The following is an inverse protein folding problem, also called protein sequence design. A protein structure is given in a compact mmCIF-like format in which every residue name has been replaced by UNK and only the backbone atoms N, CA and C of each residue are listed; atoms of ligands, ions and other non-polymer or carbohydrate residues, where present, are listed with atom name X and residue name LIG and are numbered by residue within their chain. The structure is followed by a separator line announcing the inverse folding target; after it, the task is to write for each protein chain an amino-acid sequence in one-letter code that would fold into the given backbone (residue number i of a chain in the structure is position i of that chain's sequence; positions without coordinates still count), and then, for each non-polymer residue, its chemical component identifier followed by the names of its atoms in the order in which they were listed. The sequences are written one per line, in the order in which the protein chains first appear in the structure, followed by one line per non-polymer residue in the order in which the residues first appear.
data_IF_682945121116
#
_entry.id   IF_682945121116
#
_cell.length_a   1.000
_cell.length_b   1.000
_cell.length_c   1.000
_cell.angle_alpha   90.00
_cell.angle_beta   90.00
_cell.angle_gamma   90.00
#
_symmetry.space_group_name_H-M   'P 1'
#
loop_
_entity.id
_entity.type
_entity.pdbx_description
1 polymer ?
#
# COMPACT_ATOMS: atom_id res chain seq x y z
N UNK A 1 11.74 28.17 17.44
CA UNK A 1 11.43 26.85 17.49
C UNK A 1 10.95 25.91 16.69
N UNK A 2 11.04 25.39 15.53
CA UNK A 2 10.29 24.26 15.15
C UNK A 2 8.91 23.39 15.31
N UNK A 3 8.22 23.53 14.37
CA UNK A 3 7.05 22.99 14.65
C UNK A 3 6.99 21.47 15.26
N UNK A 4 6.93 20.94 16.08
CA UNK A 4 6.89 19.47 16.80
C UNK A 4 5.76 18.99 17.33
N UNK A 5 5.48 18.06 16.94
CA UNK A 5 3.94 17.31 17.34
C UNK A 5 4.34 16.71 18.84
N UNK A 6 3.14 16.38 19.39
CA UNK A 6 3.06 15.71 20.50
C UNK A 6 3.28 14.15 20.11
N UNK A 7 4.51 13.76 20.92
CA UNK A 7 4.88 12.39 21.14
C UNK A 7 4.01 11.56 21.78
N UNK A 8 3.42 10.65 21.47
CA UNK A 8 3.05 8.99 22.61
C UNK A 8 3.55 9.53 23.95
N UNK A 9 4.32 9.20 24.18
CA UNK A 9 5.02 9.91 25.74
C UNK A 9 4.82 10.53 25.99
N UNK A 10 4.77 12.07 25.67
CA UNK A 10 5.18 13.42 26.31
C UNK A 10 2.83 13.46 26.31
N UNK A 11 2.00 12.50 25.18
CA UNK A 11 0.64 12.59 25.98
C UNK A 11 0.33 11.99 26.87
N UNK A 12 1.31 10.34 27.30
CA UNK A 12 0.89 9.88 28.58
C UNK A 12 1.06 10.74 29.85
N UNK A 13 2.71 11.42 29.81
CA UNK A 13 2.92 12.39 30.77
C UNK A 13 0.97 13.37 31.00
N UNK A 14 1.03 14.06 29.72
CA UNK A 14 -0.17 15.04 30.33
C UNK A 14 -1.05 14.21 30.34
N UNK A 15 -1.35 13.28 30.55
CA UNK A 15 -2.96 12.80 30.78
C UNK A 15 -2.16 12.30 32.55
N UNK A 16 -1.11 11.94 32.73
CA UNK A 16 -1.25 11.73 34.25
C UNK A 16 -1.13 12.86 34.75
N UNK A 17 -0.64 13.89 34.05
CA UNK A 17 -0.61 15.48 34.97
C UNK A 17 -2.07 15.79 35.12
N UNK A 18 -2.45 15.80 34.31
CA UNK A 18 -4.01 16.08 34.35
C UNK A 18 -4.93 15.25 35.51
N UNK A 19 -4.37 13.89 35.36
CA UNK A 19 -5.31 13.07 36.51
C UNK A 19 -4.59 13.55 37.84
N UNK A 20 -3.40 14.37 38.34
CA UNK A 20 -3.16 15.51 39.29
C UNK A 20 -3.29 16.69 39.85
N UNK A 21 -4.36 17.31 38.85
CA UNK A 21 -5.25 18.32 38.91
C UNK A 21 -4.46 19.20 38.60
N UNK A 22 -3.02 19.27 38.27
CA UNK A 22 -2.14 20.42 37.86
C UNK A 22 -2.62 20.75 36.81
N UNK A 23 -2.03 22.59 37.04
CA UNK A 23 -2.57 24.05 36.26
C UNK A 23 -1.63 23.38 34.32
N UNK A 24 -2.72 23.82 33.70
CA UNK A 24 -1.83 24.19 32.34
C UNK A 24 -0.18 24.94 32.01
N UNK A 25 -0.35 25.64 33.32
CA UNK A 25 1.01 26.09 33.06
C UNK A 25 2.41 25.58 33.64
N UNK A 26 1.44 24.64 35.04
CA UNK A 26 2.49 23.43 35.37
C UNK A 26 2.96 22.58 34.41
N UNK A 27 2.05 22.01 33.77
CA UNK A 27 1.96 21.25 32.71
C UNK A 27 3.47 21.30 31.92
N UNK A 28 2.75 22.57 30.86
CA UNK A 28 3.38 22.94 30.20
C UNK A 28 5.06 22.97 30.38
N UNK A 29 5.16 23.33 31.44
CA UNK A 29 6.38 23.33 32.10
C UNK A 29 7.55 22.32 31.81
N UNK A 30 6.48 21.30 32.62
CA UNK A 30 7.38 19.78 32.65
C UNK A 30 7.34 19.25 31.36
N UNK A 31 6.32 19.57 30.52
CA UNK A 31 6.73 18.89 29.61
C UNK A 31 7.65 19.66 28.27
N UNK A 32 8.13 21.07 28.31
CA UNK A 32 9.00 21.94 28.28
C UNK A 32 7.85 22.32 26.59
N UNK A 33 6.71 22.39 26.74
CA UNK A 33 5.68 23.12 25.50
C UNK A 33 4.99 24.35 25.82
N UNK A 34 4.75 25.15 24.94
CA UNK A 34 4.02 26.30 25.14
C UNK A 34 2.29 26.05 26.08
N UNK A 35 2.24 26.85 26.91
CA UNK A 35 0.59 26.34 27.42
C UNK A 35 -0.53 26.18 26.37
N UNK A 36 -0.37 27.07 25.01
CA UNK A 36 -1.09 27.31 23.94
C UNK A 36 -1.41 25.69 23.19
N UNK A 37 -0.16 25.32 23.65
CA UNK A 37 -0.21 24.16 22.31
C UNK A 37 -1.02 22.78 23.42
N UNK A 38 -0.37 22.64 24.47
CA UNK A 38 -1.00 21.76 25.54
C UNK A 38 -2.28 21.98 25.51
N UNK A 39 -2.91 23.11 25.74
CA UNK A 39 -4.27 23.48 25.86
C UNK A 39 -5.14 23.39 24.21
N UNK A 40 -4.57 23.34 23.04
CA UNK A 40 -4.76 22.94 21.80
C UNK A 40 -4.66 21.56 21.78
N UNK A 41 -3.72 20.87 22.57
CA UNK A 41 -3.78 19.42 22.44
C UNK A 41 -5.02 18.86 23.15
N UNK A 42 -5.15 18.87 24.04
CA UNK A 42 -6.41 18.79 25.41
C UNK A 42 -7.85 19.24 24.21
N UNK A 43 -8.00 20.33 24.06
CA UNK A 43 -8.61 20.81 23.47
C UNK A 43 -9.70 19.81 22.00
N UNK A 44 -8.67 19.46 21.33
CA UNK A 44 -8.82 19.01 20.44
C UNK A 44 -8.77 17.55 20.03
N UNK A 45 -8.44 16.80 21.26
CA UNK A 45 -8.20 15.50 21.34
C UNK A 45 -8.85 14.62 22.64
N UNK A 46 -9.26 15.46 23.43
CA UNK A 46 -10.57 15.05 24.25
C UNK A 46 -11.78 14.50 23.23
N UNK A 47 -12.56 13.66 23.87
CA UNK A 47 -13.35 13.02 23.68
C UNK A 47 -14.59 12.82 24.79
N UNK A 48 -15.44 13.80 24.57
CA UNK A 48 -16.66 13.67 25.76
C UNK A 48 -16.06 14.18 26.52
N UNK A 49 -14.83 15.25 27.01
CA UNK A 49 -14.37 15.79 28.03
C UNK A 49 -13.36 14.83 28.80
N UNK A 50 -12.91 13.46 28.25
CA UNK A 50 -12.12 12.24 28.75
C UNK A 50 -10.89 12.47 27.79
N UNK A 51 -9.56 12.90 28.23
CA UNK A 51 -8.31 12.51 27.49
C UNK A 51 -7.87 11.47 27.71
N UNK A 52 -7.33 10.95 26.27
CA UNK A 52 -6.58 9.57 26.23
C UNK A 52 -5.93 10.01 25.52
N UNK A 53 -4.42 9.04 25.97
CA UNK A 53 -3.02 9.62 25.40
C UNK A 53 -3.29 8.41 23.46
N UNK A 54 -3.75 7.27 23.59
CA UNK A 54 -3.91 6.34 22.56
C UNK A 54 -4.84 7.26 21.80
N UNK A 55 -6.12 7.53 22.05
CA UNK A 55 -6.88 8.04 21.12
C UNK A 55 -6.22 9.43 20.70
N UNK A 56 -5.81 10.51 21.51
CA UNK A 56 -5.27 11.37 20.44
C UNK A 56 -4.32 11.55 20.05
N UNK A 57 -3.51 10.31 20.20
CA UNK A 57 -2.40 10.18 19.05
C UNK A 57 -3.30 9.83 17.14
N UNK A 58 -4.02 8.48 17.53
CA UNK A 58 -4.73 8.15 16.60
C UNK A 58 -5.65 8.81 16.01
N UNK A 59 -6.53 9.93 16.35
CA UNK A 59 -6.82 11.41 16.02
C UNK A 59 -6.23 12.32 15.56
N UNK A 60 -4.97 12.66 15.82
CA UNK A 60 -4.03 13.55 15.69
C UNK A 60 -3.49 12.47 13.83
N UNK A 61 -3.30 11.82 14.00
CA UNK A 61 -2.80 10.47 12.93
C UNK A 61 -3.93 10.88 11.74
N UNK A 62 -5.01 10.37 12.09
CA UNK A 62 -6.01 10.73 11.34
C UNK A 62 -6.23 11.84 10.59
N UNK A 63 -6.24 12.99 11.47
CA UNK A 63 -6.49 14.18 10.60
C UNK A 63 -5.26 14.26 10.05
N UNK A 64 -4.00 13.85 10.18
CA UNK A 64 -3.29 14.03 8.90
C UNK A 64 -3.05 13.15 7.39
N UNK A 65 -3.71 11.96 7.97
CA UNK A 65 -4.07 11.75 6.49
C UNK A 65 -4.98 11.81 5.87
N UNK A 66 -6.03 12.28 6.82
CA UNK A 66 -7.12 13.19 5.89
C UNK A 66 -6.63 14.32 5.06
N UNK A 67 -6.30 15.47 5.61
CA UNK A 67 -5.54 16.72 4.85
C UNK A 67 -4.52 16.29 3.38
N UNK A 68 -4.17 15.15 3.32
CA UNK A 68 -3.08 15.10 1.78
C UNK A 68 -3.90 14.86 1.27
N UNK A 69 -5.18 15.21 0.63
CA UNK A 69 -5.63 14.59 -0.96
C UNK A 69 -4.86 14.82 -1.53
N UNK A 70 -3.59 14.30 -2.38
CA UNK A 70 -3.07 14.52 -3.11
C UNK A 70 -3.93 14.41 -4.66
N UNK A 71 -4.82 14.07 -4.84
CA UNK A 71 -6.22 13.78 -5.95
C UNK A 71 -7.16 14.12 -5.10
N UNK A 72 -8.24 15.47 -5.26
CA UNK A 72 -9.25 15.20 -4.68
C UNK A 72 -10.43 15.02 -5.34
N UNK A 73 -12.20 14.44 -4.59
CA UNK A 73 -12.91 13.62 -5.72
C UNK A 73 -13.19 15.50 -6.30
N UNK A 74 -13.35 14.66 -7.22
CA UNK A 74 -14.23 16.22 -8.61
C UNK A 74 -13.52 17.06 -9.08
N UNK A 75 -11.83 16.83 -8.40
CA UNK A 75 -11.20 17.93 -9.21
C UNK A 75 -10.43 17.59 -10.29
N UNK A 76 -10.36 18.04 -11.44
CA UNK A 76 -9.63 17.72 -12.92
C UNK A 76 -9.26 16.91 -12.97
N UNK A 77 -8.28 16.43 -11.79
CA UNK A 77 -6.86 15.43 -11.53
C UNK A 77 -7.62 14.37 -11.21
N UNK A 78 -8.53 14.12 -10.85
CA UNK A 78 -9.41 13.01 -10.10
C UNK A 78 -9.94 12.55 -11.44
N UNK A 79 -10.93 13.42 -11.86
CA UNK A 79 -11.86 13.07 -13.55
C UNK A 79 -10.89 12.22 -14.46
N UNK A 80 -9.14 13.03 -14.99
CA UNK A 80 -8.57 12.84 -15.35
C UNK A 80 -8.00 11.01 -15.19
N UNK A 81 -7.84 10.78 -13.82
CA UNK A 81 -6.87 9.51 -12.92
C UNK A 81 -7.91 8.76 -13.85
N UNK A 82 -9.68 8.62 -13.07
CA UNK A 82 -10.77 7.93 -13.22
C UNK A 82 -10.51 7.61 -14.78
N UNK A 83 -10.98 8.41 -15.81
CA UNK A 83 -11.18 8.66 -17.24
C UNK A 83 -9.92 7.34 -17.36
N UNK A 84 -8.13 7.47 -17.01
CA UNK A 84 -7.52 6.63 -18.01
C UNK A 84 -7.60 5.60 -17.41
N UNK A 85 -7.96 5.47 -16.04
CA UNK A 85 -7.57 4.01 -15.36
C UNK A 85 -8.64 3.22 -15.82
N UNK A 86 -10.30 3.71 -15.64
CA UNK A 86 -11.56 2.74 -17.21
C UNK A 86 -10.74 2.24 -18.12
N UNK A 87 -10.18 2.98 -18.85
CA UNK A 87 -9.38 2.92 -20.32
C UNK A 87 -8.53 2.06 -19.88
N UNK A 88 -7.98 1.80 -18.66
CA UNK A 88 -7.03 0.35 -18.60
C UNK A 88 -5.42 1.08 -19.35
N UNK A 89 -5.46 2.60 -18.64
CA UNK A 89 -3.94 3.08 -18.65
C UNK A 89 -2.69 2.51 -17.32
N UNK A 90 -1.78 2.65 -17.59
CA UNK A 90 -0.80 2.36 -16.47
C UNK A 90 -0.72 3.50 -15.20
N UNK A 91 -0.71 3.44 -14.24
CA UNK A 91 -0.41 4.80 -13.51
C UNK A 91 0.41 5.31 -13.94
N UNK A 92 2.06 5.03 -14.31
CA UNK A 92 2.92 5.50 -14.91
C UNK A 92 2.60 6.29 -16.40
N UNK A 93 1.81 5.34 -16.85
CA UNK A 93 1.46 6.34 -18.27
C UNK A 93 0.29 7.58 -17.89
N UNK A 94 -0.34 7.01 -17.06
CA UNK A 94 -1.36 8.48 -16.42
C UNK A 94 -0.59 9.62 -16.07
N UNK A 95 0.80 9.31 -14.87
CA UNK A 95 1.40 10.23 -14.19
C UNK A 95 2.22 10.89 -15.50
N UNK A 96 2.76 10.40 -16.13
CA UNK A 96 3.76 10.94 -16.98
C UNK A 96 3.32 12.06 -18.02
N UNK A 97 1.69 10.85 -18.43
CA UNK A 97 1.19 12.20 -19.53
C UNK A 97 0.33 13.34 -18.78
N UNK A 98 -0.07 13.08 -17.27
CA UNK A 98 -0.51 14.31 -16.53
C UNK A 98 0.38 15.53 -16.31
N UNK A 99 1.48 15.07 -16.05
CA UNK A 99 2.52 15.61 -15.93
C UNK A 99 2.89 17.08 -17.46
N UNK A 100 2.72 16.13 -18.40
CA UNK A 100 3.06 16.80 -19.97
C UNK A 100 1.84 17.49 -20.22
N UNK A 101 0.40 16.82 -20.21
CA UNK A 101 -0.44 17.97 -20.90
C UNK A 101 -1.11 18.90 -19.82
N UNK A 102 -0.09 18.68 -18.55
CA UNK A 102 -0.66 19.94 -17.59
C UNK A 102 0.46 20.65 -16.73
N UNK A 103 1.20 20.72 -17.64
CA UNK A 103 2.48 21.65 -16.56
C UNK A 103 2.13 22.77 -15.87
N UNK A 104 1.07 23.43 -15.74
CA UNK A 104 0.81 24.77 -14.78
C UNK A 104 -0.05 23.75 -13.68
N UNK A 105 -0.46 22.33 -13.39
CA UNK A 105 -0.93 22.03 -12.34
C UNK A 105 -0.18 21.07 -11.49
N UNK A 106 -0.15 20.71 -10.45
CA UNK A 106 0.67 20.12 -9.60
C UNK A 106 0.97 18.84 -9.90
N UNK A 107 2.19 18.20 -9.83
CA UNK A 107 2.48 17.26 -10.80
C UNK A 107 1.90 15.89 -9.97
N UNK A 108 2.01 14.55 -10.56
CA UNK A 108 1.19 13.41 -10.16
C UNK A 108 2.24 12.73 -10.32
N UNK A 109 2.88 11.57 -9.19
CA UNK A 109 3.66 11.06 -9.21
C UNK A 109 1.89 9.65 -9.14
N UNK A 110 3.17 8.45 -10.13
CA UNK A 110 2.35 7.14 -9.99
C UNK A 110 2.12 6.31 -8.87
N UNK A 111 3.43 6.68 -7.65
CA UNK A 111 2.72 5.96 -6.45
C UNK A 111 2.04 6.57 -5.55
N UNK A 112 1.23 8.13 -5.72
CA UNK A 112 0.64 8.67 -5.58
C UNK A 112 -1.04 7.85 -5.82
N UNK A 113 -1.05 7.48 -7.28
CA UNK A 113 -2.40 6.73 -7.86
C UNK A 113 -1.98 5.63 -7.36
N UNK A 114 -1.01 4.70 -7.50
CA UNK A 114 -0.96 3.44 -6.69
C UNK A 114 -1.55 3.43 -4.93
N UNK A 115 -0.98 4.34 -3.93
CA UNK A 115 -1.97 4.62 -2.89
C UNK A 115 -3.29 5.19 -3.05
N UNK A 116 -3.66 5.55 -3.77
CA UNK A 116 -5.24 5.63 -3.28
C UNK A 116 -5.41 4.53 -4.11
N UNK A 117 -5.07 3.90 -5.55
CA UNK A 117 -5.79 2.85 -5.15
C UNK A 117 -5.61 1.22 -4.72
N UNK A 118 -4.22 1.08 -3.54
CA UNK A 118 -4.47 0.23 -2.92
C UNK A 118 -5.17 1.03 -1.38
N UNK A 119 -5.76 2.06 -1.19
CA UNK A 119 -6.42 2.37 0.15
C UNK A 119 -8.24 2.69 -0.54
N UNK A 120 -8.00 2.15 -1.89
CA UNK A 120 -9.17 2.60 -1.95
C UNK A 120 -9.95 3.74 -2.30
N UNK A 121 -9.12 4.50 -2.32
CA UNK A 121 -9.44 5.97 -2.47
C UNK A 121 -10.37 6.09 -3.64
N UNK A 122 -10.03 5.87 -4.18
CA UNK A 122 -11.04 5.90 -6.04
C UNK A 122 -12.07 4.57 -5.69
N UNK A 123 -13.27 4.97 -5.75
CA UNK A 123 -14.31 4.66 -6.08
C UNK A 123 -14.07 3.55 -7.44
N UNK A 124 -15.12 2.31 -7.44
CA UNK A 124 -15.21 1.41 -8.52
C UNK A 124 -13.79 1.42 -9.22
N UNK A 125 -12.77 1.62 -8.90
CA UNK A 125 -11.29 1.31 -9.12
C UNK A 125 -10.70 0.65 -8.34
N UNK A 126 -10.75 -0.64 -8.42
CA UNK A 126 -10.37 -1.84 -8.48
C UNK A 126 -8.73 -2.00 -8.93
N UNK A 127 -7.89 -2.89 -8.46
CA UNK A 127 -6.31 -2.93 -8.92
C UNK A 127 -6.62 -4.46 -10.27
N UNK A 128 -7.55 -5.42 -9.37
CA UNK A 128 -7.71 -6.26 -10.07
C UNK A 128 -8.31 -6.36 -11.41
N UNK A 129 -9.43 -5.16 -11.54
CA UNK A 129 -10.40 -4.63 -12.62
C UNK A 129 -9.52 -3.61 -13.69
N UNK A 130 -8.46 -2.95 -13.23
CA UNK A 130 -8.20 -1.73 -13.89
C UNK A 130 -6.78 -1.87 -14.05
N UNK A 131 -5.66 -2.28 -12.87
CA UNK A 131 -4.13 -2.54 -13.31
C UNK A 131 -4.60 -3.49 -14.36
N UNK A 132 -3.23 -3.95 -15.03
CA UNK A 132 -2.40 -5.06 -15.98
C UNK A 132 -2.14 -5.49 -14.68
N UNK A 133 -2.49 -7.08 -15.01
CA UNK A 133 -1.50 -7.80 -13.77
C UNK A 133 0.15 -8.03 -14.82
N UNK A 134 1.25 -8.12 -13.84
CA UNK A 134 2.22 -8.33 -14.87
C UNK A 134 2.07 -9.54 -14.92
N UNK A 135 2.71 -10.17 -16.51
CA UNK A 135 3.01 -11.49 -16.68
C UNK A 135 1.94 -12.12 -17.12
N UNK A 136 1.90 -13.46 -17.39
CA UNK A 136 1.16 -14.77 -17.87
C UNK A 136 0.98 -15.32 -15.99
N UNK A 137 0.03 -15.53 -15.54
CA UNK A 137 -0.37 -16.35 -14.56
C UNK A 137 0.56 -17.75 -15.42
N UNK A 138 1.86 -18.14 -14.76
CA UNK A 138 2.48 -19.90 -15.23
C UNK A 138 1.79 -20.10 -14.11
N UNK A 139 0.60 -21.02 -14.42
CA UNK A 139 0.60 -22.09 -13.43
C UNK A 139 1.65 -23.01 -12.91
N UNK A 140 1.98 -23.05 -11.76
CA UNK A 140 3.05 -24.26 -11.64
C UNK A 140 2.39 -25.11 -12.17
N UNK A 141 3.48 -26.01 -13.11
CA UNK A 141 3.24 -27.26 -13.75
C UNK A 141 3.07 -28.05 -12.43
N UNK A 142 2.01 -28.76 -11.99
CA UNK A 142 2.12 -29.50 -11.73
C UNK A 142 2.66 -30.49 -12.08
N UNK A 143 3.81 -31.16 -11.08
CA UNK A 143 4.78 -32.07 -12.04
C UNK A 143 3.66 -33.49 -11.53
N UNK A 144 2.64 -33.80 -12.93
CA UNK A 144 2.46 -34.75 -13.16
C UNK A 144 4.11 -35.12 -14.28
N UNK A 145 4.93 -35.41 -13.61
CA UNK A 145 5.62 -36.24 -13.95
C UNK A 145 5.10 -36.92 -15.57
N UNK A 146 5.57 -36.36 -17.00
CA UNK A 146 5.51 -36.62 -17.99
C UNK A 146 7.07 -37.43 -18.28
N UNK A 147 6.59 -38.65 -17.53
CA UNK A 147 7.25 -40.30 -18.03
C UNK A 147 6.99 -40.44 -19.09
N UNK A 148 7.41 -39.99 -19.97
CA UNK A 148 7.36 -40.50 -21.22
C UNK A 148 7.07 -41.79 -21.57
N UNK A 149 5.70 -42.78 -21.52
CA UNK A 149 5.75 -43.76 -21.58
C UNK A 149 6.71 -44.40 -22.66
N UNK A 150 7.48 -45.59 -22.42
CA UNK A 150 8.19 -46.13 -23.42
C UNK A 150 7.31 -46.77 -24.33
N UNK A 151 7.41 -47.01 -25.80
CA UNK A 151 6.42 -47.93 -26.10
C UNK A 151 6.56 -49.12 -25.96
N UNK A 152 7.92 -49.48 -25.91
CA UNK A 152 7.53 -51.39 -25.33
C UNK A 152 8.41 -51.29 -23.87
N UNK A 153 8.05 -51.96 -23.30
CA UNK A 153 9.19 -52.45 -21.58
C UNK A 153 10.23 -53.09 -22.20
N UNK A 154 11.12 -53.51 -21.14
CA UNK A 154 12.21 -54.46 -21.71
C UNK A 154 12.03 -56.06 -22.00
N UNK A 155 10.42 -56.27 -21.16
CA UNK A 155 10.18 -57.75 -20.93
C UNK A 155 9.80 -57.95 -22.90
N UNK A 156 9.20 -56.85 -23.21
CA UNK A 156 8.65 -56.65 -24.41
C UNK A 156 9.79 -56.73 -25.79
N UNK A 157 10.88 -56.68 -25.78
CA UNK A 157 12.20 -56.67 -26.79
C UNK A 157 12.18 -57.34 -27.52
N UNK A 158 12.10 -57.17 -28.17
CA UNK A 158 12.33 -59.27 -29.62
C UNK A 158 13.96 -59.10 -29.54
N UNK A 159 14.09 -60.28 -29.88
CA UNK A 159 15.64 -61.33 -29.59
C UNK A 159 16.57 -60.58 -30.50
N UNK A 160 15.99 -59.55 -31.74
CA UNK A 160 16.98 -58.77 -32.25
C UNK A 160 17.25 -57.38 -31.38
N UNK A 161 16.97 -56.77 -31.10
CA UNK A 161 17.02 -55.90 -29.78
C UNK A 161 17.76 -56.18 -28.67
N UNK A 162 17.82 -57.43 -28.05
CA UNK A 162 18.18 -58.09 -26.99
C UNK A 162 19.65 -58.26 -27.36
N UNK A 163 19.78 -58.74 -28.68
CA UNK A 163 21.00 -58.96 -28.97
C UNK A 163 22.01 -58.09 -29.40
N UNK A 164 21.47 -57.11 -29.58
CA UNK A 164 21.86 -55.40 -30.18
C UNK A 164 22.05 -55.46 -31.85
N UNK A 165 21.49 -56.40 -32.75
CA UNK A 165 21.75 -56.29 -33.83
C UNK A 165 21.32 -55.70 -34.60
N UNK A 166 20.68 -54.40 -34.36
CA UNK A 166 20.29 -53.33 -35.83
C UNK A 166 21.74 -51.96 -35.13
N UNK A 167 21.23 -51.12 -35.78
CA UNK A 167 22.61 -49.87 -35.62
C UNK A 167 21.06 -49.04 -34.92
N UNK A 168 21.50 -48.67 -33.73
CA UNK A 168 20.55 -47.44 -32.35
C UNK A 168 20.30 -48.59 -31.60
N UNK A 169 20.28 -49.68 -31.10
CA UNK A 169 19.85 -50.79 -30.60
C UNK A 169 21.30 -50.62 -29.05
N UNK A 170 22.55 -50.01 -29.21
CA UNK A 170 23.83 -49.72 -28.71
C UNK A 170 23.22 -48.16 -27.79
N UNK A 171 22.45 -47.38 -28.26
CA UNK A 171 22.24 -46.39 -27.40
C UNK A 171 21.64 -45.91 -25.87
N UNK A 172 21.41 -47.18 -25.73
CA UNK A 172 20.53 -47.30 -24.06
C UNK A 172 21.25 -47.75 -22.87
#
# INVERSE_FOLDING_TARGET
MPYSHFTLDERIILLQLLKKHYSLRTISACIGRNVSSVSREISRNSVNGIYSPFKADRLASDRRKATIKAISPGSKKWIYVVDKLNNFWSPEQIAARWNRDFPLEKPLSFSTIYRYISRNLLPDISREKHLRRRGKFQRPDKAMYNSVKPDRYIHEWSDVIKKRQRIGDWEG
#
